data_IF_950013792981
#
_entry.id   IF_950013792981
#
_cell.length_a   1.000
_cell.length_b   1.000
_cell.length_c   1.000
_cell.angle_alpha   90.00
_cell.angle_beta   90.00
_cell.angle_gamma   90.00
#
_symmetry.space_group_name_H-M   'P 1'
#
loop_
_entity.id
_entity.type
_entity.pdbx_description
1 polymer ?
#
# COMPACT_ATOMS: atom_id res chain seq x y z
N UNK A 1 62.89 -11.68 32.51
CA UNK A 1 63.19 -10.66 31.43
C UNK A 1 61.66 -10.26 30.73
N UNK A 2 61.25 -8.94 31.16
CA UNK A 2 59.69 -8.39 30.93
C UNK A 2 60.18 -7.44 29.84
N UNK A 3 59.56 -7.99 28.33
CA UNK A 3 59.14 -6.96 27.41
C UNK A 3 57.77 -6.48 27.63
N UNK A 4 57.95 -5.33 27.66
CA UNK A 4 56.92 -4.05 27.75
C UNK A 4 56.43 -3.44 26.22
N UNK A 5 55.23 -4.15 25.75
CA UNK A 5 54.54 -3.66 24.34
C UNK A 5 54.43 -2.27 24.30
N UNK A 6 54.74 -1.40 23.45
CA UNK A 6 54.29 0.61 23.93
C UNK A 6 53.12 0.22 22.93
N UNK A 7 52.10 0.32 23.16
CA UNK A 7 50.97 0.56 21.66
C UNK A 7 50.91 1.83 21.70
N UNK A 8 51.42 2.55 20.30
CA UNK A 8 51.43 4.02 19.66
C UNK A 8 49.58 3.75 19.81
N UNK A 9 48.94 4.60 20.26
CA UNK A 9 47.59 5.31 19.53
C UNK A 9 48.01 6.32 18.57
N UNK A 10 47.83 5.73 17.21
CA UNK A 10 47.78 6.81 16.30
C UNK A 10 46.32 7.50 16.27
N UNK A 11 46.63 8.65 16.21
CA UNK A 11 45.47 9.73 16.35
C UNK A 11 45.63 10.17 14.94
N UNK A 12 44.53 9.60 14.42
CA UNK A 12 43.98 10.02 12.91
C UNK A 12 43.19 11.40 12.84
N UNK A 13 43.40 12.14 12.33
CA UNK A 13 42.17 13.52 12.42
C UNK A 13 41.07 13.53 11.38
N UNK A 14 39.93 13.30 12.21
CA UNK A 14 38.75 12.96 11.09
C UNK A 14 38.48 14.43 10.53
N UNK A 15 39.37 14.18 9.38
CA UNK A 15 38.84 15.91 8.23
C UNK A 15 37.15 15.93 7.99
N UNK A 16 36.73 16.70 8.99
CA UNK A 16 35.18 17.16 8.54
C UNK A 16 35.07 17.63 7.18
N UNK A 17 34.34 16.60 6.45
CA UNK A 17 33.61 16.69 5.47
C UNK A 17 32.54 17.71 5.83
N UNK A 18 32.40 19.09 4.94
CA UNK A 18 31.53 20.05 4.82
C UNK A 18 30.59 19.47 3.73
N UNK A 19 29.42 19.28 5.01
CA UNK A 19 28.15 19.36 3.99
C UNK A 19 27.70 20.42 3.10
N UNK A 20 28.13 20.35 1.76
CA UNK A 20 27.88 21.68 1.29
C UNK A 20 26.42 21.42 1.43
N UNK A 21 25.09 22.87 1.53
CA UNK A 21 23.79 23.01 1.03
C UNK A 21 23.91 23.37 -0.39
N UNK A 22 23.66 22.20 -0.67
CA UNK A 22 23.39 22.13 -2.45
C UNK A 22 21.75 22.49 -2.23
N UNK A 23 21.55 23.57 -2.12
CA UNK A 23 20.00 24.14 -2.60
C UNK A 23 20.02 24.21 -3.66
N UNK A 24 19.69 22.78 -4.37
CA UNK A 24 19.30 22.86 -5.76
C UNK A 24 18.12 22.68 -5.15
N UNK A 25 17.67 24.04 -6.17
CA UNK A 25 15.99 23.98 -6.14
C UNK A 25 15.56 23.01 -7.27
N UNK A 26 15.20 21.98 -6.72
CA UNK A 26 14.09 21.15 -7.18
C UNK A 26 12.45 22.34 -7.81
N UNK A 27 13.21 23.11 -8.38
CA UNK A 27 11.83 23.61 -9.67
C UNK A 27 10.51 22.70 -9.45
N UNK A 28 9.54 22.72 -9.09
CA UNK A 28 8.84 21.79 -8.83
C UNK A 28 8.11 21.45 -10.13
N UNK A 29 8.28 20.85 -10.83
CA UNK A 29 7.97 20.55 -12.45
C UNK A 29 6.16 20.67 -11.99
N UNK A 30 5.32 21.07 -12.31
CA UNK A 30 4.27 21.56 -12.66
C UNK A 30 3.90 20.18 -13.31
N UNK A 31 4.12 19.16 -13.06
CA UNK A 31 3.63 18.10 -13.43
C UNK A 31 1.72 17.92 -13.31
N UNK A 32 1.53 18.15 -14.71
CA UNK A 32 -0.42 17.96 -13.78
C UNK A 32 -0.57 16.83 -13.90
N UNK A 33 -1.59 16.82 -12.91
CA UNK A 33 -2.28 15.62 -12.60
C UNK A 33 -3.47 15.28 -13.35
N UNK A 34 -3.57 14.52 -14.60
CA UNK A 34 -3.97 13.62 -15.74
C UNK A 34 -5.07 13.30 -15.03
N UNK A 35 -5.57 12.89 -13.79
CA UNK A 35 -6.12 11.55 -13.40
C UNK A 35 -7.96 12.64 -13.26
N UNK A 36 -8.93 11.38 -13.15
CA UNK A 36 -10.00 12.13 -13.20
C UNK A 36 -10.59 12.26 -11.73
N UNK A 37 -10.84 13.00 -11.44
CA UNK A 37 -11.72 14.20 -10.30
C UNK A 37 -12.38 13.28 -9.85
N UNK A 38 -12.90 12.32 -8.94
CA UNK A 38 -14.00 12.18 -8.27
C UNK A 38 -14.99 13.01 -7.37
N UNK A 39 -14.38 14.28 -7.16
CA UNK A 39 -15.37 15.34 -7.25
C UNK A 39 -15.99 14.89 -5.67
N UNK A 40 -15.89 14.67 -4.50
CA UNK A 40 -16.51 14.01 -3.34
C UNK A 40 -16.73 14.75 -2.80
N UNK A 41 -17.28 15.11 -1.67
CA UNK A 41 -17.84 15.79 -0.74
C UNK A 41 -16.39 15.53 0.65
N UNK A 42 -15.97 16.65 1.00
CA UNK A 42 -14.97 16.42 1.88
C UNK A 42 -15.57 15.07 3.05
N UNK A 43 -16.44 15.02 3.69
CA UNK A 43 -16.98 14.04 4.48
C UNK A 43 -16.63 12.59 3.92
N UNK A 44 -16.87 12.25 2.32
CA UNK A 44 -16.64 11.49 1.61
C UNK A 44 -15.58 11.01 1.42
N UNK A 45 -14.43 12.29 0.88
CA UNK A 45 -13.02 12.16 0.72
C UNK A 45 -12.56 11.63 2.11
N UNK A 46 -12.52 12.06 2.97
CA UNK A 46 -11.81 11.54 4.41
C UNK A 46 -12.81 10.26 4.47
N UNK A 47 -13.54 9.95 4.25
CA UNK A 47 -14.01 8.38 4.72
C UNK A 47 -13.05 7.78 3.46
N UNK A 48 -13.04 7.42 1.92
CA UNK A 48 -12.34 7.39 1.35
C UNK A 48 -10.93 6.61 1.62
N UNK A 49 -10.24 7.62 1.85
CA UNK A 49 -8.84 7.64 2.29
C UNK A 49 -8.70 6.92 3.68
N UNK A 50 -9.53 6.74 4.80
CA UNK A 50 -9.80 5.79 5.44
C UNK A 50 -9.72 4.66 4.97
N UNK A 51 -10.44 4.37 4.55
CA UNK A 51 -11.02 2.59 3.97
C UNK A 51 -9.65 2.56 3.10
N UNK A 52 -8.97 3.59 2.27
CA UNK A 52 -7.31 3.01 1.72
C UNK A 52 -6.43 2.45 2.51
N UNK A 53 -6.58 3.46 3.68
CA UNK A 53 -5.47 3.24 4.47
C UNK A 53 -5.70 1.59 5.01
N UNK A 54 -6.71 1.42 5.43
CA UNK A 54 -7.05 0.56 6.24
C UNK A 54 -6.88 -0.87 5.28
N UNK A 55 -6.88 -0.88 4.09
CA UNK A 55 -7.04 -1.42 2.69
C UNK A 55 -5.66 -1.82 2.67
N UNK A 56 -4.65 -0.79 2.50
CA UNK A 56 -3.64 -1.11 2.56
C UNK A 56 -3.20 -1.87 3.27
N UNK A 57 -3.31 -1.60 4.94
CA UNK A 57 -2.92 -2.40 6.48
C UNK A 57 -2.78 -3.93 6.33
N UNK A 58 -4.49 -3.91 5.86
CA UNK A 58 -4.80 -5.33 5.43
C UNK A 58 -4.33 -6.06 4.60
N UNK A 59 -3.56 -5.65 2.90
CA UNK A 59 -2.94 -6.05 3.02
C UNK A 59 -1.64 -6.44 3.08
N UNK A 60 -0.73 -5.51 4.06
CA UNK A 60 0.51 -5.91 5.00
C UNK A 60 0.10 -6.98 5.43
N UNK A 61 -0.89 -7.32 6.38
CA UNK A 61 -1.59 -8.30 6.95
C UNK A 61 -0.94 -9.65 6.21
N UNK A 62 -2.11 -9.68 5.31
CA UNK A 62 -2.14 -10.48 4.74
C UNK A 62 -0.75 -11.11 4.12
N UNK A 63 0.46 -10.20 3.77
CA UNK A 63 1.44 -10.62 3.33
C UNK A 63 2.27 -11.23 4.38
N UNK A 64 2.17 -10.63 5.77
CA UNK A 64 2.61 -11.39 7.11
C UNK A 64 2.13 -12.39 7.47
N UNK A 65 0.52 -12.66 7.22
CA UNK A 65 -0.41 -13.98 7.75
C UNK A 65 0.32 -15.38 6.58
N UNK A 66 0.60 -14.85 5.09
CA UNK A 66 0.89 -15.79 4.43
C UNK A 66 2.49 -15.83 4.70
N UNK A 67 3.76 -15.51 4.73
CA UNK A 67 4.66 -15.73 4.95
C UNK A 67 4.83 -16.37 6.34
N UNK A 68 3.70 -16.56 6.97
CA UNK A 68 3.93 -17.44 8.80
C UNK A 68 2.85 -18.58 8.42
N UNK A 69 2.51 -19.21 6.84
CA UNK A 69 1.54 -19.92 6.74
C UNK A 69 0.29 -20.10 7.52
N UNK A 70 0.06 -18.99 7.68
CA UNK A 70 -1.68 -19.03 8.52
C UNK A 70 -2.61 -18.29 7.44
N UNK A 71 -2.76 -19.45 6.67
CA UNK A 71 -3.92 -19.05 5.62
C UNK A 71 -4.67 -18.78 5.80
N UNK A 72 -5.96 -19.50 6.81
CA UNK A 72 -7.12 -19.02 7.68
C UNK A 72 -7.25 -17.92 7.96
N UNK A 73 -6.57 -17.22 8.75
CA UNK A 73 -6.18 -15.85 9.45
C UNK A 73 -6.34 -14.33 8.18
N UNK A 74 -5.33 -15.47 6.87
CA UNK A 74 -5.43 -14.24 5.89
C UNK A 74 -6.46 -14.33 4.89
N UNK A 75 -7.29 -15.11 4.46
CA UNK A 75 -8.63 -15.97 4.36
C UNK A 75 -9.60 -14.64 4.66
N UNK A 76 -9.96 -15.02 6.24
CA UNK A 76 -10.76 -14.12 7.13
C UNK A 76 -10.25 -12.60 7.11
N UNK A 77 -9.14 -11.96 6.69
CA UNK A 77 -8.72 -10.60 6.86
C UNK A 77 -8.99 -9.96 5.30
N UNK A 78 -8.54 -10.84 4.09
CA UNK A 78 -9.12 -10.63 3.24
C UNK A 78 -10.75 -10.53 2.72
N UNK A 79 -11.20 -10.92 3.38
CA UNK A 79 -12.81 -11.51 3.19
C UNK A 79 -13.11 -9.75 3.76
N UNK A 80 -12.84 -9.66 5.44
CA UNK A 80 -13.46 -8.45 6.48
C UNK A 80 -12.72 -7.39 6.04
N UNK A 81 -11.67 -7.26 5.12
CA UNK A 81 -11.05 -6.12 5.38
C UNK A 81 -10.57 -4.93 4.21
N UNK A 82 -10.59 -6.02 3.10
CA UNK A 82 -10.53 -5.79 1.33
C UNK A 82 -12.01 -5.93 0.65
N UNK A 83 -12.96 -6.55 1.58
CA UNK A 83 -14.36 -6.66 0.44
C UNK A 83 -14.98 -5.31 0.95
N UNK A 84 -16.52 -5.52 0.48
CA UNK A 84 -17.41 -4.17 0.46
C UNK A 84 -17.88 -4.06 2.16
N UNK A 85 -17.41 -2.97 2.14
CA UNK A 85 -18.29 -1.95 3.22
C UNK A 85 -18.67 -1.14 3.30
N UNK A 86 -19.57 -0.52 4.65
CA UNK A 86 -20.63 0.72 4.06
C UNK A 86 -19.88 2.05 3.85
N UNK A 87 -18.83 2.02 4.25
CA UNK A 87 -18.19 3.28 4.09
C UNK A 87 -17.91 3.53 2.04
N UNK A 88 -17.42 2.54 1.69
CA UNK A 88 -17.16 2.35 0.18
C UNK A 88 -18.67 1.66 -0.16
N UNK A 89 -19.65 1.12 0.48
CA UNK A 89 -20.87 1.16 -0.44
C UNK A 89 -21.30 2.79 -0.42
N UNK A 90 -21.55 3.31 0.65
CA UNK A 90 -22.44 4.88 0.66
C UNK A 90 -21.74 5.62 -0.95
N UNK A 91 -19.91 5.77 -0.96
CA UNK A 91 -18.82 6.17 -1.99
C UNK A 91 -19.67 6.01 -3.25
N UNK A 92 -19.87 4.33 -3.36
CA UNK A 92 -20.52 3.62 -4.51
C UNK A 92 -21.63 4.36 -5.10
N UNK A 93 -22.70 4.25 -3.90
CA UNK A 93 -24.20 4.87 -4.21
C UNK A 93 -24.37 6.15 -4.57
N UNK A 94 -23.07 6.89 -4.45
CA UNK A 94 -23.34 8.48 -4.00
C UNK A 94 -22.64 8.81 -5.66
N UNK A 95 -21.04 8.15 -6.22
CA UNK A 95 -20.61 8.30 -7.31
C UNK A 95 -21.63 8.66 -8.43
N UNK A 96 -21.26 8.83 -9.80
CA UNK A 96 -22.05 9.18 -10.59
C UNK A 96 -20.79 8.94 -11.51
N UNK A 97 -19.72 8.24 -11.12
CA UNK A 97 -18.91 7.62 -12.41
C UNK A 97 -19.02 6.39 -12.36
N UNK A 98 -19.10 6.09 -13.63
CA UNK A 98 -19.58 4.91 -14.07
C UNK A 98 -17.80 3.92 -14.14
N UNK A 99 -17.22 4.54 -14.45
CA UNK A 99 -15.83 3.88 -14.49
C UNK A 99 -15.50 3.05 -13.36
N UNK A 100 -15.23 4.11 -12.44
CA UNK A 100 -14.98 4.04 -10.86
C UNK A 100 -15.79 3.11 -10.63
N UNK A 101 -16.99 3.00 -10.22
CA UNK A 101 -18.27 1.95 -10.04
C UNK A 101 -17.81 0.43 -10.41
N UNK A 102 -17.47 0.59 -11.80
CA UNK A 102 -16.91 -0.41 -12.30
C UNK A 102 -15.34 -1.34 -11.17
N UNK A 103 -15.10 0.01 -11.21
CA UNK A 103 -13.71 -0.72 -10.81
C UNK A 103 -13.93 -0.94 -9.24
N UNK A 104 -14.72 -0.38 -8.50
CA UNK A 104 -15.30 -0.70 -6.98
C UNK A 104 -15.18 -1.89 -6.83
N UNK A 105 -16.77 -2.43 -8.08
CA UNK A 105 -16.87 -3.97 -8.21
C UNK A 105 -16.13 -4.69 -8.61
N UNK A 106 -15.04 -4.68 -9.35
CA UNK A 106 -14.30 -5.29 -9.40
C UNK A 106 -13.40 -5.87 -8.56
N UNK A 107 -12.62 -5.06 -7.79
CA UNK A 107 -11.96 -4.81 -6.48
C UNK A 107 -12.33 -5.63 -5.93
N UNK A 108 -13.90 -5.37 -5.52
CA UNK A 108 -15.15 -6.37 -4.25
C UNK A 108 -14.43 -7.87 -4.73
N UNK A 109 -15.07 -8.45 -6.00
CA UNK A 109 -15.09 -9.25 -6.41
C UNK A 109 -13.66 -10.37 -6.77
N UNK A 110 -12.85 -9.52 -6.73
CA UNK A 110 -11.29 -9.70 -6.56
C UNK A 110 -11.18 -10.03 -5.42
N UNK A 111 -11.11 -9.26 -4.31
CA UNK A 111 -11.12 -9.74 -2.81
C UNK A 111 -11.52 -11.11 -2.45
N UNK A 112 -13.05 -11.53 -2.72
CA UNK A 112 -13.81 -12.42 -2.25
C UNK A 112 -13.22 -13.72 -3.34
N UNK A 113 -12.36 -13.59 -4.67
CA UNK A 113 -11.51 -14.59 -4.82
C UNK A 113 -10.37 -15.32 -3.80
N UNK A 114 -9.90 -13.90 -3.65
CA UNK A 114 -8.83 -14.29 -2.79
C UNK A 114 -8.71 -14.46 -1.43
N UNK A 115 -10.17 -14.58 -0.99
CA UNK A 115 -10.23 -15.05 0.30
C UNK A 115 -10.83 -16.66 0.25
N UNK A 116 -11.21 -17.02 -1.19
CA UNK A 116 -11.47 -18.19 -1.10
C UNK A 116 -10.12 -18.75 -1.87
N UNK A 117 -9.65 -18.39 -2.71
CA UNK A 117 -8.01 -18.94 -2.84
C UNK A 117 -7.02 -19.21 -1.75
N UNK A 118 -7.27 -17.97 -0.95
CA UNK A 118 -6.24 -18.59 0.64
C UNK A 118 -6.64 -19.69 1.09
N UNK A 119 -7.53 -20.07 1.37
CA UNK A 119 -8.51 -21.70 1.73
C UNK A 119 -7.77 -22.90 1.46
N UNK A 120 -7.33 -22.68 0.02
CA UNK A 120 -6.72 -23.96 -1.34
C UNK A 120 -4.95 -24.21 -0.08
N UNK A 121 -4.75 -23.10 0.59
CA UNK A 121 -3.14 -23.06 1.25
C UNK A 121 -2.22 -23.62 0.30
N UNK A 122 -2.47 -22.90 -0.48
CA UNK A 122 -1.54 -23.08 -2.19
C UNK A 122 -0.96 -21.87 -1.73
N UNK A 123 0.40 -21.37 -1.54
CA UNK A 123 1.25 -20.30 -1.33
C UNK A 123 1.06 -19.42 -2.92
N UNK A 124 1.49 -20.05 -4.12
CA UNK A 124 1.27 -19.91 -5.19
C UNK A 124 0.68 -19.28 -5.72
N UNK A 125 -0.72 -19.59 -5.33
CA UNK A 125 -1.74 -19.45 -5.75
C UNK A 125 -2.27 -18.18 -5.19
N UNK A 126 -2.53 -18.50 -3.80
CA UNK A 126 -2.56 -16.97 -2.79
C UNK A 126 -2.09 -15.65 -3.21
N UNK A 127 -0.29 -15.99 -3.23
CA UNK A 127 0.10 -14.96 -3.63
C UNK A 127 0.01 -13.99 -5.61
N UNK A 128 -0.48 -15.17 -6.19
CA UNK A 128 -1.09 -14.85 -7.57
C UNK A 128 -2.45 -14.04 -7.40
N UNK A 129 -3.21 -14.40 -6.53
CA UNK A 129 -4.44 -13.94 -6.31
C UNK A 129 -4.50 -12.37 -5.52
N UNK A 130 -3.35 -12.15 -4.57
CA UNK A 130 -3.18 -11.06 -4.00
C UNK A 130 -2.11 -10.33 -5.15
N UNK A 131 -1.62 -10.76 -5.92
CA UNK A 131 -1.48 -9.64 -6.79
C UNK A 131 -2.00 -9.42 -7.64
N UNK A 132 -3.07 -10.19 -7.63
CA UNK A 132 -4.80 -9.71 -9.05
C UNK A 132 -5.04 -8.28 -8.44
N UNK A 133 -5.40 -8.72 -7.30
CA UNK A 133 -6.76 -7.78 -6.51
C UNK A 133 -5.62 -6.39 -6.11
N UNK A 134 -4.33 -6.76 -6.20
CA UNK A 134 -3.55 -5.21 -5.59
C UNK A 134 -3.36 -4.29 -7.37
N UNK A 135 -3.46 -5.55 -8.19
CA UNK A 135 -3.54 -4.75 -9.58
C UNK A 135 -5.10 -3.58 -9.67
N UNK A 136 -5.88 -4.07 -9.05
CA UNK A 136 -7.21 -3.70 -9.46
C UNK A 136 -7.49 -2.10 -8.04
N UNK A 137 -6.31 -2.12 -7.43
CA UNK A 137 -6.15 -1.14 -6.55
C UNK A 137 -5.00 0.21 -7.37
N UNK A 138 -4.12 -0.70 -8.01
CA UNK A 138 -3.37 0.02 -8.62
C UNK A 138 -3.86 1.04 -10.37
N UNK A 139 -4.82 0.35 -10.70
CA UNK A 139 -5.35 0.81 -11.83
C UNK A 139 -6.36 1.93 -11.06
N UNK A 140 -6.76 1.61 -10.02
CA UNK A 140 -8.01 2.51 -9.37
C UNK A 140 -7.03 3.90 -9.76
N UNK A 141 -5.55 3.89 -8.84
CA UNK A 141 -5.03 5.10 -8.49
C UNK A 141 -4.49 5.51 -9.70
N UNK A 142 -4.59 5.02 -10.92
CA UNK A 142 -3.90 5.52 -12.15
C UNK A 142 -4.92 6.65 -12.59
N UNK A 143 -6.41 6.01 -12.30
CA UNK A 143 -7.13 6.52 -13.24
C UNK A 143 -8.13 7.95 -12.15
N UNK A 144 -7.76 7.76 -11.38
CA UNK A 144 -8.86 8.42 -10.10
C UNK A 144 -7.61 8.58 -9.08
N UNK A 145 -8.19 10.20 -8.67
CA UNK A 145 -7.68 11.33 -7.60
C UNK A 145 -9.63 11.77 -6.94
N UNK A 146 -8.59 12.02 -5.39
CA UNK A 146 -10.32 12.80 -4.72
C UNK A 146 -9.18 14.21 -3.98
#
# INVERSE_FOLDING_TARGET
>A
MKIFIMLALLWMPVAGMAVEKGTTGLTAHNIKDNRTSLNLTPRLKHRLLSNMRAQLAATQAIIGLLAAERFEKASTTAKSRLGMNDDLKQIYDTSKNEDFNKLVLTTQASADELANTLQSKDLKKSLQALRNTMGYCVQCHMKFRQ
#
